data_IF_217170003863
#
_entry.id   IF_217170003863
#
_cell.length_a   1.000
_cell.length_b   1.000
_cell.length_c   1.000
_cell.angle_alpha   90.00
_cell.angle_beta   90.00
_cell.angle_gamma   90.00
#
_symmetry.space_group_name_H-M   'P 1'
#
loop_
_entity.id
_entity.type
_entity.pdbx_description
1 polymer ?
#
# COMPACT_ATOMS: atom_id res chain seq x y z
N UNK A 1 -8.09 -18.50 -10.86
CA UNK A 1 -6.26 -18.16 -11.14
C UNK A 1 -6.35 -17.08 -10.56
N UNK A 2 -5.08 -16.83 -9.95
CA UNK A 2 -4.71 -15.77 -9.02
C UNK A 2 -5.66 -14.23 -9.12
N UNK A 3 -4.73 -13.67 -10.84
CA UNK A 3 -5.59 -12.36 -11.33
C UNK A 3 -6.84 -12.47 -10.92
N UNK A 4 -7.77 -13.59 -11.69
CA UNK A 4 -9.28 -13.01 -11.62
C UNK A 4 -9.87 -13.39 -9.94
N UNK A 5 -9.38 -13.82 -9.34
CA UNK A 5 -9.63 -14.05 -7.74
C UNK A 5 -9.47 -12.79 -7.20
N UNK A 6 -8.88 -11.64 -7.59
CA UNK A 6 -8.25 -9.89 -7.05
C UNK A 6 -9.70 -8.95 -7.60
N UNK A 7 -10.03 -9.48 -8.41
CA UNK A 7 -10.83 -8.27 -9.35
C UNK A 7 -10.05 -7.18 -9.39
N UNK A 8 -11.43 -6.15 -9.38
CA UNK A 8 -10.45 -4.54 -9.88
C UNK A 8 -9.49 -3.82 -8.72
N UNK A 9 -8.64 -3.58 -9.50
CA UNK A 9 -7.80 -2.60 -8.66
C UNK A 9 -6.97 -1.65 -9.06
N UNK A 10 -6.57 -0.25 -8.55
CA UNK A 10 -5.86 0.59 -9.61
C UNK A 10 -4.53 0.07 -8.84
N UNK A 11 -3.60 0.29 -9.26
CA UNK A 11 -1.94 0.60 -9.00
C UNK A 11 -1.28 1.40 -9.52
N UNK A 12 -0.90 2.49 -8.98
CA UNK A 12 -0.22 3.97 -9.63
C UNK A 12 1.03 4.03 -9.22
N UNK A 13 2.25 3.95 -9.50
CA UNK A 13 3.45 4.64 -9.36
C UNK A 13 3.93 5.87 -9.75
N UNK A 14 4.68 6.41 -9.03
CA UNK A 14 4.84 7.58 -9.53
C UNK A 14 6.60 7.85 -9.55
N UNK A 15 7.78 8.10 -9.82
CA UNK A 15 9.24 8.10 -9.90
C UNK A 15 9.01 9.33 -8.73
N UNK A 16 8.26 10.39 -8.79
CA UNK A 16 8.69 11.33 -7.33
C UNK A 16 7.43 12.15 -7.25
N UNK A 17 8.20 12.89 -6.30
CA UNK A 17 6.54 13.69 -6.19
C UNK A 17 5.74 14.46 -7.08
N UNK A 18 6.32 14.66 -8.16
CA UNK A 18 5.36 15.54 -9.45
C UNK A 18 3.89 14.79 -9.72
N UNK A 19 4.22 13.25 -8.90
CA UNK A 19 3.17 12.48 -9.35
C UNK A 19 2.12 12.02 -10.72
N UNK A 20 2.98 12.23 -12.06
CA UNK A 20 3.12 11.80 -13.48
C UNK A 20 2.33 10.83 -13.38
N UNK A 21 2.51 9.83 -12.22
CA UNK A 21 1.86 8.64 -12.63
C UNK A 21 0.28 8.65 -11.36
N UNK A 22 0.01 9.18 -11.08
CA UNK A 22 -1.42 9.83 -10.26
C UNK A 22 -1.66 8.88 -9.23
N UNK A 23 -0.30 8.58 -8.47
CA UNK A 23 -0.33 7.50 -6.71
C UNK A 23 -0.86 8.31 -6.05
N UNK A 24 -0.94 9.58 -5.73
CA UNK A 24 -2.34 9.42 -4.91
C UNK A 24 -3.84 9.06 -4.84
N UNK A 25 -4.14 8.95 -5.66
CA UNK A 25 -5.40 8.73 -6.37
C UNK A 25 -5.77 7.21 -7.04
N UNK A 26 -4.53 5.98 -6.98
CA UNK A 26 -4.43 5.13 -7.22
C UNK A 26 -4.92 3.94 -5.71
N UNK A 27 -5.64 3.31 -5.83
CA UNK A 27 -5.99 2.25 -4.57
C UNK A 27 -4.69 1.57 -4.17
N UNK A 28 -3.58 1.49 -4.77
CA UNK A 28 -2.28 1.25 -4.00
C UNK A 28 -1.58 2.41 -4.92
N UNK A 29 -0.77 3.29 -3.96
CA UNK A 29 -0.64 4.46 -4.44
C UNK A 29 1.42 4.21 -4.36
N UNK A 30 2.09 4.24 -4.89
CA UNK A 30 3.91 3.85 -4.93
C UNK A 30 4.36 5.32 -5.47
N UNK A 31 5.01 6.63 -4.45
CA UNK A 31 5.65 7.19 -4.18
C UNK A 31 7.38 6.77 -4.31
N UNK A 32 7.83 6.85 -5.59
CA UNK A 32 9.72 7.07 -5.23
C UNK A 32 10.00 8.46 -4.49
N UNK A 33 10.66 7.88 -3.90
CA UNK A 33 11.90 8.59 -2.81
C UNK A 33 13.47 8.66 -3.11
N UNK A 34 14.25 9.61 -3.32
CA UNK A 34 15.63 9.72 -3.55
C UNK A 34 16.01 9.28 -1.64
N UNK A 35 16.71 8.73 -1.03
CA UNK A 35 17.68 9.03 0.09
C UNK A 35 19.12 8.25 -0.10
N UNK A 36 19.70 10.03 0.10
CA UNK A 36 21.49 9.80 -0.32
C UNK A 36 21.86 9.19 -1.54
N UNK A 37 20.95 9.12 -2.52
CA UNK A 37 21.21 8.52 -3.74
C UNK A 37 20.68 6.55 -4.12
N UNK A 38 20.28 6.66 -2.61
CA UNK A 38 19.66 5.20 -2.81
C UNK A 38 17.80 5.65 -3.37
N UNK A 39 17.05 4.39 -4.22
CA UNK A 39 15.95 4.34 -4.57
C UNK A 39 15.31 3.51 -3.40
N UNK A 40 13.77 4.43 -2.47
CA UNK A 40 13.54 4.14 -1.76
C UNK A 40 11.88 4.08 -2.21
N UNK A 41 10.86 3.87 -1.90
CA UNK A 41 9.44 3.85 -2.34
C UNK A 41 8.55 3.83 -0.92
N UNK A 42 7.68 5.01 -1.27
CA UNK A 42 6.90 5.10 -0.24
C UNK A 42 5.52 4.65 -0.60
N UNK A 43 4.12 3.98 0.15
CA UNK A 43 3.21 3.37 0.13
C UNK A 43 1.96 4.21 0.79
N UNK A 44 0.71 4.04 -0.29
CA UNK A 44 -0.01 4.85 0.32
C UNK A 44 -1.64 3.99 -0.41
N UNK A 45 -2.44 4.05 0.54
CA UNK A 45 -3.47 3.19 0.24
C UNK A 45 -4.99 4.14 0.72
N UNK A 46 -6.00 3.40 -0.22
CA UNK A 46 -6.96 4.19 -0.47
C UNK A 46 -7.39 5.30 -1.07
N UNK A 47 -6.07 5.80 -2.10
CA UNK A 47 -6.86 6.43 -3.23
C UNK A 47 -8.17 6.21 -3.93
N UNK A 48 -8.68 7.15 -4.79
CA UNK A 48 -9.57 6.40 -5.53
C UNK A 48 -10.15 7.55 -6.68
N UNK A 49 -10.00 7.25 -8.07
CA UNK A 49 -10.00 8.41 -9.22
C UNK A 49 -11.42 9.34 -9.17
N UNK A 50 -12.53 8.07 -8.35
CA UNK A 50 -14.10 8.49 -8.16
C UNK A 50 -14.87 8.36 -9.64
N UNK A 51 -14.52 7.29 -10.39
CA UNK A 51 -14.77 7.24 -11.80
C UNK A 51 -15.77 5.67 -11.63
N UNK A 52 -15.94 4.97 -10.31
CA UNK A 52 -17.06 3.31 -11.08
C UNK A 52 -17.85 3.35 -10.33
N UNK A 53 -18.29 3.90 -9.25
CA UNK A 53 -19.53 3.74 -8.69
C UNK A 53 -20.61 5.13 -8.00
N UNK A 54 -22.23 5.22 -8.28
CA UNK A 54 -22.78 5.75 -7.38
C UNK A 54 -22.44 5.57 -5.73
N UNK A 55 -22.33 7.13 -4.96
CA UNK A 55 -21.96 7.01 -3.62
C UNK A 55 -20.85 7.08 -2.95
N UNK A 56 -19.96 6.74 -3.24
CA UNK A 56 -18.25 7.40 -3.53
C UNK A 56 -17.54 8.25 -4.09
N UNK A 57 -16.98 9.28 -3.98
CA UNK A 57 -16.27 10.60 -4.70
C UNK A 57 -14.68 9.76 -4.79
N UNK A 58 -13.92 10.76 -5.15
CA UNK A 58 -12.74 10.50 -5.22
C UNK A 58 -12.34 11.00 -4.10
N UNK A 59 -10.82 10.28 -3.98
CA UNK A 59 -10.16 10.37 -2.34
C UNK A 59 -8.58 10.21 -2.47
N UNK A 60 -7.93 10.79 -1.76
CA UNK A 60 -6.64 10.49 -1.94
C UNK A 60 -5.83 9.43 -0.94
N UNK A 61 -5.28 9.16 -1.50
CA UNK A 61 -4.22 7.56 -0.63
C UNK A 61 -3.16 8.26 0.58
N UNK A 62 -3.50 7.44 1.76
CA UNK A 62 -2.65 7.57 3.01
C UNK A 62 -1.52 7.31 3.00
N UNK A 63 -0.83 7.58 3.35
CA UNK A 63 0.75 7.00 3.65
C UNK A 63 0.11 6.04 4.50
N UNK A 64 1.21 4.67 4.87
CA UNK A 64 0.95 3.61 5.87
C UNK A 64 1.52 3.81 6.53
N UNK A 65 3.02 3.87 6.49
CA UNK A 65 4.00 4.10 7.29
C UNK A 65 5.58 4.72 6.53
N UNK A 66 6.72 4.03 6.99
CA UNK A 66 8.37 4.10 6.46
C UNK A 66 7.86 3.69 5.14
N UNK A 67 8.95 4.02 4.21
CA UNK A 67 9.57 3.62 2.74
C UNK A 67 10.31 2.29 2.81
N UNK A 68 10.20 1.82 1.94
CA UNK A 68 10.78 0.47 1.10
C UNK A 68 11.82 0.15 0.27
N UNK A 69 12.92 -0.47 0.27
CA UNK A 69 13.93 -0.63 -0.75
C UNK A 69 13.08 -1.08 -1.76
N UNK A 70 13.81 -0.95 -3.24
CA UNK A 70 13.29 -1.28 -4.35
C UNK A 70 12.96 -3.12 -3.65
N UNK A 71 13.35 -3.74 -3.47
CA UNK A 71 13.35 -5.07 -3.63
C UNK A 71 12.46 -6.07 -2.55
N UNK A 72 11.74 -4.65 -1.62
CA UNK A 72 10.64 -5.01 -0.57
C UNK A 72 9.70 -4.95 -1.28
N UNK A 73 9.63 -3.99 -2.16
CA UNK A 73 7.88 -3.63 -2.81
C UNK A 73 7.28 -4.38 -3.19
N UNK A 74 7.73 -5.70 -3.97
CA UNK A 74 6.43 -6.47 -4.22
C UNK A 74 6.13 -7.57 -3.04
N UNK A 75 6.96 -7.71 -2.29
CA UNK A 75 6.33 -8.21 -1.01
C UNK A 75 5.26 -7.38 -0.09
N UNK A 76 5.23 -6.19 -0.37
CA UNK A 76 4.40 -5.45 0.90
C UNK A 76 3.08 -4.73 -0.57
N UNK A 77 2.98 -4.76 -1.64
CA UNK A 77 1.88 -5.50 -3.01
C UNK A 77 1.62 -6.78 -2.06
N UNK A 78 2.20 -7.95 -1.79
CA UNK A 78 1.31 -9.19 -2.07
C UNK A 78 1.00 -9.19 0.05
N UNK A 79 0.80 -8.63 0.81
CA UNK A 79 1.00 -8.14 2.23
C UNK A 79 -0.39 -7.61 1.88
N UNK A 80 -0.73 -6.39 0.99
CA UNK A 80 -1.78 -5.45 1.26
C UNK A 80 -2.81 -6.69 0.41
N UNK A 81 -2.76 -7.16 -1.02
CA UNK A 81 -3.73 -7.98 -1.60
C UNK A 81 -4.16 -9.43 -0.30
N UNK A 82 -3.12 -10.02 0.12
CA UNK A 82 -3.79 -10.85 1.31
C UNK A 82 -4.33 -10.38 2.42
N UNK A 83 -3.91 -9.12 2.91
CA UNK A 83 -5.08 -8.47 3.70
C UNK A 83 -6.56 -8.15 3.57
N UNK A 84 -6.27 -7.72 1.76
CA UNK A 84 -7.66 -7.41 1.52
C UNK A 84 -8.19 -8.73 0.83
N UNK A 85 -7.88 -10.27 0.69
CA UNK A 85 -8.59 -11.37 0.57
C UNK A 85 -9.40 -11.46 1.59
N UNK A 86 -7.63 -11.52 2.59
CA UNK A 86 -8.79 -12.18 4.23
C UNK A 86 -9.79 -11.39 4.76
N UNK A 87 -10.09 -10.48 4.23
CA UNK A 87 -11.23 -9.62 4.47
C UNK A 87 -12.23 -9.10 3.69
N UNK A 88 -12.39 -8.82 2.42
CA UNK A 88 -13.07 -9.02 1.41
C UNK A 88 -14.27 -10.05 2.23
N UNK A 89 -15.74 -9.43 2.06
CA UNK A 89 -17.04 -10.37 2.31
C UNK A 89 -17.51 -10.79 1.54
N UNK A 90 -17.12 -10.35 -0.01
CA UNK A 90 -17.35 -11.91 -1.58
C UNK A 90 -16.57 -11.14 -2.49
N UNK A 91 -16.35 -11.85 -3.33
CA UNK A 91 -15.51 -11.82 -4.61
C UNK A 91 -16.08 -10.99 -5.35
N UNK A 92 -16.93 -10.21 -5.32
CA UNK A 92 -17.73 -8.99 -6.14
C UNK A 92 -17.11 -7.51 -5.30
N UNK A 93 -16.62 -7.70 -3.72
CA UNK A 93 -16.05 -6.96 -3.21
C UNK A 93 -14.57 -6.04 -3.60
N UNK A 94 -14.39 -5.05 -3.97
CA UNK A 94 -13.32 -4.86 -4.63
C UNK A 94 -12.36 -4.50 -3.47
N UNK A 95 -10.80 -4.16 -3.40
CA UNK A 95 -9.86 -3.58 -2.51
C UNK A 95 -10.30 -2.38 -1.79
N UNK A 96 -10.39 -1.68 -2.87
CA UNK A 96 -10.92 0.14 -2.04
C UNK A 96 -12.09 -0.07 -1.22
N UNK A 97 -13.06 -1.11 -1.95
CA UNK A 97 -14.14 -1.10 -0.91
C UNK A 97 -13.88 -1.89 0.35
N UNK A 98 -13.27 -2.78 0.43
CA UNK A 98 -12.73 -3.33 1.91
C UNK A 98 -11.95 -2.15 2.59
N UNK A 99 -11.16 -1.21 2.01
CA UNK A 99 -10.11 -0.41 2.81
C UNK A 99 -11.26 0.87 3.14
N UNK A 100 -12.30 1.38 2.40
CA UNK A 100 -13.10 2.33 3.06
C UNK A 100 -14.24 1.59 3.79
N UNK A 101 -14.22 -0.01 4.07
CA UNK A 101 -15.27 0.07 5.16
C UNK A 101 -14.15 -0.49 6.35
N UNK A 102 -13.54 -1.21 6.56
CA UNK A 102 -12.39 -1.41 7.19
C UNK A 102 -11.68 -0.22 8.02
N UNK A 103 -11.35 0.81 6.84
CA UNK A 103 -10.37 1.58 7.20
C UNK A 103 -8.81 0.83 6.85
N UNK A 104 -7.77 1.76 7.09
CA UNK A 104 -6.24 1.74 6.21
C UNK A 104 -5.43 1.02 7.52
N UNK A 105 -6.05 0.91 8.63
CA UNK A 105 -5.18 0.61 9.81
C UNK A 105 -5.08 -1.06 9.72
N UNK A 106 -5.92 -1.97 9.32
CA UNK A 106 -5.44 -3.52 9.22
C UNK A 106 -4.40 -3.75 8.18
N UNK A 107 -4.23 -2.42 7.02
CA UNK A 107 -3.47 -3.10 5.83
C UNK A 107 -2.07 -2.46 6.14
N UNK A 108 -2.08 -1.44 7.28
CA UNK A 108 -0.35 -0.95 7.67
C UNK A 108 -0.23 -2.45 8.56
N UNK A 109 -1.03 -2.50 9.62
CA UNK A 109 -0.78 -3.93 10.53
C UNK A 109 -0.11 -5.07 9.24
N UNK A 110 -0.73 -5.64 8.70
CA UNK A 110 -0.35 -6.66 7.81
C UNK A 110 0.73 -6.53 7.10
N UNK A 111 1.37 -5.59 6.90
CA UNK A 111 2.97 -4.65 6.20
C UNK A 111 3.84 -4.58 7.46
N UNK A 112 3.61 -3.88 8.27
CA UNK A 112 4.85 -3.44 9.39
C UNK A 112 4.72 -3.84 10.68
N UNK A 113 3.57 -5.13 10.69
CA UNK A 113 3.13 -5.70 12.12
C UNK A 113 4.37 -6.55 12.86
N UNK A 114 4.82 -7.30 11.32
CA UNK A 114 6.30 -8.12 12.08
C UNK A 114 7.47 -6.96 11.85
N UNK A 115 7.58 -6.51 10.92
CA UNK A 115 8.57 -5.40 10.34
C UNK A 115 9.29 -4.39 11.35
N UNK A 116 8.28 -3.73 12.00
CA UNK A 116 8.37 -2.91 13.19
C UNK A 116 9.36 -4.03 15.02
N UNK A 117 8.89 -4.94 14.82
CA UNK A 117 9.98 -5.81 15.96
C UNK A 117 11.14 -6.16 14.57
N UNK A 118 11.49 -6.43 13.92
CA UNK A 118 12.67 -6.54 13.49
C UNK A 118 13.42 -5.18 13.18
N UNK A 119 12.60 -4.18 12.74
CA UNK A 119 13.54 -3.14 12.38
C UNK A 119 14.22 -2.77 14.32
N UNK A 120 13.01 -2.47 15.00
CA UNK A 120 14.13 -2.37 16.99
C UNK A 120 14.68 -3.74 16.81
N UNK A 121 14.84 -4.79 16.37
CA UNK A 121 15.76 -5.80 16.62
C UNK A 121 17.29 -4.91 16.03
N UNK A 122 16.89 -5.05 14.87
CA UNK A 122 18.33 -4.24 14.03
C UNK A 122 18.98 -3.60 14.64
N UNK A 123 18.33 -2.22 14.98
CA UNK A 123 18.65 -1.56 16.17
C UNK A 123 19.61 -1.52 17.32
N UNK A 124 18.59 -2.82 18.10
CA UNK A 124 19.51 -3.19 19.19
C UNK A 124 20.74 -3.46 18.95
N UNK A 125 20.99 -4.67 17.80
CA UNK A 125 22.22 -5.76 17.49
C UNK A 125 23.23 -4.28 17.06
N UNK A 126 23.05 -2.83 16.53
CA UNK A 126 24.04 -2.23 15.84
C UNK A 126 24.06 -1.08 16.84
N UNK A 127 23.33 -0.85 18.05
CA UNK A 127 23.91 -0.06 19.82
C UNK A 127 24.67 -1.19 20.45
N UNK A 128 24.88 -2.62 20.44
CA UNK A 128 25.40 -2.92 21.09
C UNK A 128 26.97 -3.42 20.42
N UNK A 129 27.43 -3.17 19.50
CA UNK A 129 28.78 -3.11 19.17
C UNK A 129 30.11 -1.79 19.20
#
# INVERSE_FOLDING_TARGET
DYLHDIGEIDLNISGCMNACGHHHVGHIGILGVDKSGEEWYQIEVGGNQGEVRPGRGASLGKVIGPSFARAEVPDVIEKLIECYLARRDSDAERFIDVVHRIGVEPFKESVYGNADQRAAHRRGQLASA
#
